data_IF_771037057083
#
_entry.id   IF_771037057083
#
_cell.length_a   1.000
_cell.length_b   1.000
_cell.length_c   1.000
_cell.angle_alpha   90.00
_cell.angle_beta   90.00
_cell.angle_gamma   90.00
#
_symmetry.space_group_name_H-M   'P 1'
#
loop_
_entity.id
_entity.type
_entity.pdbx_description
1 polymer ?
#
# COMPACT_ATOMS: atom_id res chain seq x y z
N UNK A 1 2.57 16.77 4.34
CA UNK A 1 2.03 15.00 3.77
C UNK A 1 1.25 14.38 4.43
N UNK A 2 0.72 13.68 3.80
CA UNK A 2 0.02 12.36 4.71
C UNK A 2 -0.17 11.47 3.65
N UNK A 3 -0.28 10.43 5.11
CA UNK A 3 0.24 8.66 3.98
C UNK A 3 -0.96 8.09 4.47
N UNK A 4 -2.04 7.79 3.78
CA UNK A 4 -3.36 6.92 4.06
C UNK A 4 -2.64 5.45 3.51
N UNK A 5 -3.30 4.58 4.58
CA UNK A 5 -3.26 3.48 4.15
C UNK A 5 -4.35 2.63 4.44
N UNK A 6 -5.00 1.62 3.85
CA UNK A 6 -6.17 0.79 4.10
C UNK A 6 -6.56 -0.33 3.38
N UNK A 7 -6.72 -1.38 4.36
CA UNK A 7 -7.18 -2.89 3.50
C UNK A 7 -8.54 -2.81 3.63
N UNK A 8 -8.95 -2.77 1.95
CA UNK A 8 -10.40 -2.39 1.54
C UNK A 8 -10.98 -3.69 1.34
N UNK A 9 -10.33 -4.96 1.68
CA UNK A 9 -11.41 -6.16 1.87
C UNK A 9 -12.69 -5.73 0.57
N UNK A 10 -12.18 -5.30 -0.78
CA UNK A 10 -12.97 -5.43 -1.67
C UNK A 10 -13.24 -4.05 -2.02
N UNK A 11 -12.82 -3.11 -2.81
CA UNK A 11 -12.92 -1.71 -3.30
C UNK A 11 -14.28 -1.51 -4.39
N UNK A 12 -14.32 -2.93 -4.56
CA UNK A 12 -15.94 -2.66 -5.98
C UNK A 12 -17.05 -2.27 -5.03
N UNK A 13 -16.96 -2.82 -3.69
CA UNK A 13 -18.14 -2.25 -2.83
C UNK A 13 -18.53 -1.18 -2.68
N UNK A 14 -19.38 -0.35 -3.67
CA UNK A 14 -19.78 1.08 -3.77
C UNK A 14 -19.20 1.83 -2.27
N UNK A 15 -19.95 1.21 -0.97
CA UNK A 15 -19.57 1.89 0.31
C UNK A 15 -18.46 1.47 0.56
N UNK A 16 -17.33 1.10 0.59
CA UNK A 16 -16.28 0.63 0.70
C UNK A 16 -15.52 1.98 -0.37
N UNK A 17 -16.35 2.21 -1.84
CA UNK A 17 -15.41 2.91 -2.04
C UNK A 17 -15.38 4.58 -1.49
N UNK A 18 -16.94 4.77 -1.17
CA UNK A 18 -17.69 5.75 -0.89
C UNK A 18 -16.79 6.02 0.70
N UNK A 19 -16.62 5.41 1.33
CA UNK A 19 -15.71 5.64 2.73
C UNK A 19 -14.17 5.71 2.21
N UNK A 20 -13.37 5.20 1.36
CA UNK A 20 -12.22 5.68 1.32
C UNK A 20 -11.94 7.05 0.82
N UNK A 21 -12.94 7.30 -0.36
CA UNK A 21 -13.44 8.92 -0.87
C UNK A 21 -13.54 9.47 -0.50
N UNK A 22 -14.23 9.53 0.98
CA UNK A 22 -14.29 10.44 2.78
C UNK A 22 -13.24 10.33 3.03
N UNK A 23 -12.38 9.47 3.60
CA UNK A 23 -11.25 10.13 4.31
C UNK A 23 -10.29 10.77 3.46
N UNK A 24 -9.92 10.19 2.07
CA UNK A 24 -9.20 11.18 1.24
C UNK A 24 -9.58 12.59 0.99
N UNK A 25 -10.75 12.71 1.14
CA UNK A 25 -11.59 14.31 1.21
C UNK A 25 -10.88 14.99 2.85
N UNK A 26 -11.23 14.12 3.17
CA UNK A 26 -11.16 14.95 5.08
C UNK A 26 -9.52 14.95 5.10
N UNK A 27 -8.70 14.47 4.72
CA UNK A 27 -7.00 13.81 5.18
C UNK A 27 -6.47 14.65 4.03
N UNK A 28 -6.72 14.64 3.03
CA UNK A 28 -5.80 15.10 1.65
C UNK A 28 -4.52 14.05 1.90
N UNK A 29 -4.71 13.23 1.52
CA UNK A 29 -3.04 12.37 1.82
C UNK A 29 -2.47 12.80 0.11
N UNK A 30 -1.36 12.81 0.35
CA UNK A 30 -0.03 12.83 -0.44
C UNK A 30 -0.19 11.87 -1.44
N UNK A 31 -0.30 10.34 -0.29
CA UNK A 31 0.23 8.71 -1.13
C UNK A 31 -0.99 8.07 -0.27
N UNK A 32 -1.98 6.88 -1.18
CA UNK A 32 -2.71 6.26 -0.68
C UNK A 32 -2.18 4.48 -1.28
N UNK A 33 -1.84 4.20 0.05
CA UNK A 33 -2.01 2.39 -0.21
C UNK A 33 -3.30 1.46 0.14
N UNK A 34 -3.34 1.12 -0.85
CA UNK A 34 -4.80 0.10 -0.44
C UNK A 34 -4.21 -1.37 -0.86
N UNK A 35 -5.22 -2.24 -0.05
CA UNK A 35 -4.47 -3.50 0.02
C UNK A 35 -6.07 -4.41 0.01
N UNK A 36 -5.87 -5.29 -0.78
CA UNK A 36 -7.45 -6.03 -0.92
C UNK A 36 -8.44 -5.47 -1.84
N UNK A 37 -7.68 -4.76 -2.93
CA UNK A 37 -8.70 -3.97 -3.64
C UNK A 37 -9.56 -5.16 -4.53
N UNK A 38 -9.21 -6.11 -4.91
CA UNK A 38 -10.02 -7.32 -6.15
C UNK A 38 -10.43 -6.43 -6.72
N UNK A 39 -9.90 -5.49 -7.63
CA UNK A 39 -10.13 -4.74 -8.52
C UNK A 39 -9.18 -4.98 -10.11
N UNK A 40 -9.76 -4.72 -11.02
CA UNK A 40 -8.85 -4.79 -12.29
C UNK A 40 -8.37 -3.50 -12.61
N UNK A 41 -7.00 -3.36 -13.49
CA UNK A 41 -6.36 -2.00 -13.67
C UNK A 41 -7.05 -0.86 -14.48
N UNK A 42 -8.09 -1.17 -15.13
CA UNK A 42 -9.10 -0.14 -15.65
C UNK A 42 -10.18 0.83 -14.66
N UNK A 43 -10.36 -0.21 -13.47
CA UNK A 43 -10.95 0.31 -12.79
C UNK A 43 -10.28 1.30 -11.34
N UNK A 44 -9.04 0.90 -11.10
CA UNK A 44 -8.30 1.53 -10.63
C UNK A 44 -8.10 2.81 -11.17
N UNK A 45 -7.64 2.40 -12.73
CA UNK A 45 -7.43 4.35 -13.01
C UNK A 45 -8.57 5.38 -12.97
N UNK A 46 -9.53 4.41 -13.45
CA UNK A 46 -11.07 4.97 -13.05
C UNK A 46 -10.97 6.51 -11.68
N UNK A 47 -10.55 5.20 -10.80
CA UNK A 47 -10.84 5.93 -9.04
C UNK A 47 -9.35 6.41 -9.20
N UNK A 48 -8.24 6.37 -9.55
CA UNK A 48 -7.11 7.25 -9.69
C UNK A 48 -7.43 9.18 -10.48
N UNK A 49 -8.20 8.68 -11.19
CA UNK A 49 -9.05 10.28 -12.02
C UNK A 49 -10.04 10.49 -11.08
N UNK A 50 -11.01 9.76 -10.44
CA UNK A 50 -12.27 10.07 -9.79
C UNK A 50 -11.47 10.83 -8.22
N UNK A 51 -10.72 10.36 -7.63
CA UNK A 51 -9.99 11.13 -6.78
C UNK A 51 -8.89 12.12 -7.30
N UNK A 52 -8.65 12.04 -8.35
CA UNK A 52 -7.85 12.85 -8.78
C UNK A 52 -6.14 13.02 -8.21
N UNK A 53 -6.02 11.81 -8.46
CA UNK A 53 -4.35 11.29 -7.84
C UNK A 53 -3.49 11.78 -9.54
N UNK A 54 -2.33 11.81 -9.34
CA UNK A 54 -1.90 12.19 -10.85
C UNK A 54 -0.99 10.30 -11.17
N UNK A 55 -0.24 9.57 -10.09
CA UNK A 55 0.34 8.28 -10.69
C UNK A 55 -0.36 7.38 -9.63
N UNK A 56 -0.68 6.07 -10.16
CA UNK A 56 -1.00 4.84 -9.44
C UNK A 56 0.02 3.64 -10.36
N UNK A 57 0.23 2.88 -9.63
CA UNK A 57 0.56 1.64 -9.65
C UNK A 57 0.09 0.47 -9.15
N UNK A 58 -0.65 -0.64 -9.84
CA UNK A 58 -0.89 -1.82 -8.82
C UNK A 58 -0.29 -3.27 -8.98
N UNK A 59 -0.75 -4.41 -8.54
CA UNK A 59 0.01 -5.48 -8.50
C UNK A 59 -1.52 -6.34 -7.97
N UNK A 60 -1.70 -7.29 -8.93
CA UNK A 60 -2.59 -8.26 -8.59
C UNK A 60 -2.21 -9.72 -8.79
N UNK A 61 -2.65 -10.55 -8.43
CA UNK A 61 -2.39 -12.16 -9.37
C UNK A 61 -4.03 -12.01 -9.64
N UNK A 62 -3.43 -13.07 -11.21
CA UNK A 62 -4.21 -13.53 -11.78
C UNK A 62 -5.46 -14.67 -11.03
N UNK A 63 -6.79 -14.59 -10.79
CA UNK A 63 -7.91 -15.53 -10.65
C UNK A 63 -7.53 -15.43 -8.76
N UNK A 64 -7.06 -14.92 -7.98
CA UNK A 64 -7.03 -15.00 -7.06
C UNK A 64 -7.44 -13.54 -6.12
N UNK A 65 -8.44 -13.76 -5.11
CA UNK A 65 -8.65 -12.26 -4.37
C UNK A 65 -7.42 -11.66 -3.84
N UNK A 66 -7.17 -10.19 -3.84
CA UNK A 66 -6.34 -9.31 -3.15
C UNK A 66 -5.37 -8.57 -4.60
N UNK A 67 -4.59 -7.81 -3.86
CA UNK A 67 -4.21 -7.43 -4.86
C UNK A 67 -3.67 -5.81 -4.04
N UNK A 68 -2.70 -5.33 -4.42
CA UNK A 68 -2.17 -3.63 -3.80
C UNK A 68 -1.91 -2.79 -4.73
N UNK A 69 -2.62 -1.50 -4.55
CA UNK A 69 -2.39 -0.30 -5.23
C UNK A 69 -1.70 1.04 -4.88
N UNK A 70 -0.90 1.40 -5.22
CA UNK A 70 -1.17 2.89 -4.83
C UNK A 70 -1.04 4.05 -5.89
N UNK A 71 -2.10 4.88 -5.10
CA UNK A 71 -2.12 6.25 -6.02
C UNK A 71 -1.20 7.39 -4.87
N UNK A 72 -0.78 8.61 -6.12
CA UNK A 72 0.46 10.07 -5.33
C UNK A 72 -0.28 10.61 -6.09
N UNK A 73 -0.31 12.14 -5.31
CA UNK A 73 -0.18 13.14 -6.09
C UNK A 73 1.26 13.90 -6.61
N UNK A 74 1.37 14.53 -7.83
CA UNK A 74 2.34 14.86 -8.32
C UNK A 74 3.26 15.52 -8.13
N UNK A 75 3.47 16.20 -6.87
CA UNK A 75 4.72 16.72 -5.94
C UNK A 75 5.08 15.81 -5.07
N UNK A 76 4.81 14.55 -5.06
CA UNK A 76 5.46 13.31 -4.54
C UNK A 76 6.91 12.81 -5.35
N UNK A 77 7.01 13.15 -6.21
CA UNK A 77 8.20 12.44 -7.21
C UNK A 77 8.19 11.15 -7.01
N UNK A 78 7.80 10.27 -7.11
CA UNK A 78 7.44 8.91 -6.54
C UNK A 78 8.03 8.06 -8.11
N UNK A 79 9.01 7.64 -7.59
CA UNK A 79 9.51 6.40 -8.53
C UNK A 79 9.37 5.21 -7.80
N UNK A 80 8.88 4.31 -8.49
CA UNK A 80 8.79 2.78 -8.45
C UNK A 80 9.88 2.02 -8.16
N UNK A 81 10.23 1.52 -7.52
CA UNK A 81 11.61 0.56 -7.58
C UNK A 81 11.00 -0.88 -7.67
N UNK A 82 10.93 -1.34 -6.17
CA UNK A 82 10.07 -3.02 -6.65
C UNK A 82 8.21 -2.69 -6.46
N UNK A 83 8.22 -4.14 -6.54
CA UNK A 83 6.87 -4.23 -6.57
C UNK A 83 7.13 -6.19 -6.48
N UNK A 84 5.21 -6.61 -5.56
CA UNK A 84 5.37 -7.69 -5.80
C UNK A 84 3.65 -7.56 -4.91
N UNK A 85 3.01 -9.05 -5.09
CA UNK A 85 1.97 -9.26 -4.53
C UNK A 85 1.51 -8.76 -3.03
N UNK A 86 2.74 -8.82 -2.53
CA UNK A 86 2.51 -8.12 -0.84
C UNK A 86 3.05 -6.57 -0.99
N UNK A 87 4.48 -6.03 -1.71
CA UNK A 87 4.23 -4.62 -1.59
C UNK A 87 4.43 -4.16 -2.81
N UNK A 88 4.54 -2.93 -2.34
CA UNK A 88 5.41 -1.61 -3.54
C UNK A 88 5.73 -0.65 -2.64
N UNK A 89 7.12 -0.90 -3.34
CA UNK A 89 7.96 -0.20 -2.86
C UNK A 89 8.62 1.13 -4.12
N UNK A 90 9.16 2.19 -3.37
CA UNK A 90 9.26 3.55 -3.72
C UNK A 90 10.32 4.15 -3.59
N UNK A 91 11.18 5.28 -4.61
CA UNK A 91 11.88 6.13 -3.55
C UNK A 91 11.47 7.77 -4.02
N UNK A 92 10.93 8.77 -3.17
CA UNK A 92 10.64 9.97 -3.37
C UNK A 92 11.67 10.84 -2.97
N UNK A 93 11.68 11.58 -4.12
CA UNK A 93 12.77 12.72 -4.32
C UNK A 93 14.07 12.38 -4.77
N UNK A 94 14.35 11.08 -5.24
CA UNK A 94 15.12 10.51 -6.00
C UNK A 94 16.26 11.92 -6.74
N UNK A 95 17.60 11.41 -6.15
CA UNK A 95 18.62 12.24 -5.87
C UNK A 95 18.70 13.41 -5.70
N UNK A 96 17.89 13.72 -4.99
CA UNK A 96 17.64 15.08 -4.18
C UNK A 96 17.82 14.82 -2.58
N UNK A 97 18.30 16.36 -2.06
CA UNK A 97 19.03 15.91 -0.60
C UNK A 97 17.55 15.71 0.04
N UNK A 98 16.23 15.73 0.26
CA UNK A 98 14.98 15.00 1.17
C UNK A 98 14.40 13.99 0.56
N UNK A 99 15.15 13.18 -0.35
CA UNK A 99 15.30 11.46 -0.58
C UNK A 99 15.02 10.92 0.49
N UNK A 100 13.78 10.21 0.26
CA UNK A 100 13.38 9.41 1.03
C UNK A 100 12.76 8.10 0.37
N UNK A 101 12.60 7.01 1.33
CA UNK A 101 11.73 5.55 0.91
C UNK A 101 10.31 5.41 1.54
N UNK A 102 8.93 4.96 0.53
CA UNK A 102 8.13 4.42 1.13
C UNK A 102 7.87 2.84 0.68
N UNK A 103 7.44 2.17 1.31
CA UNK A 103 7.00 0.61 1.50
C UNK A 103 5.00 0.51 1.49
N UNK A 104 4.80 0.49 0.56
CA UNK A 104 3.54 0.05 1.13
C UNK A 104 3.21 -2.04 1.03
N UNK A 105 2.78 -2.07 2.18
CA UNK A 105 3.25 -3.91 2.19
C UNK A 105 1.99 -4.59 3.06
N UNK A 106 1.26 -5.69 2.21
CA UNK A 106 0.39 -6.43 2.94
C UNK A 106 1.26 -7.75 3.05
N UNK A 107 1.23 -7.95 4.48
CA UNK A 107 1.48 -8.98 5.13
C UNK A 107 0.64 -10.58 4.84
N UNK A 108 1.48 -11.36 4.42
CA UNK A 108 1.04 -12.63 4.05
C UNK A 108 0.03 -13.29 5.25
N UNK A 109 -1.10 -13.56 4.95
CA UNK A 109 -2.74 -13.48 5.63
C UNK A 109 -2.47 -15.13 6.75
N UNK A 110 -1.60 -15.85 5.92
CA UNK A 110 -1.76 -17.49 6.21
C UNK A 110 -0.67 -17.37 7.32
N UNK A 111 -0.65 -17.66 8.27
CA UNK A 111 0.21 -17.59 9.69
C UNK A 111 1.63 -19.05 9.25
N UNK A 112 1.17 -19.99 8.21
CA UNK A 112 2.57 -20.88 7.71
C UNK A 112 2.86 -20.09 6.74
N UNK A 113 3.32 -18.79 6.31
CA UNK A 113 4.10 -17.96 5.14
C UNK A 113 4.14 -16.98 5.88
N UNK A 114 3.77 -16.68 7.23
CA UNK A 114 4.21 -14.84 7.56
C UNK A 114 5.54 -15.21 7.54
N UNK A 115 6.52 -16.42 7.50
CA UNK A 115 8.06 -15.91 7.70
C UNK A 115 8.44 -15.39 5.89
N UNK A 116 7.58 -15.33 4.84
CA UNK A 116 7.97 -14.56 3.58
C UNK A 116 7.81 -13.54 3.94
N UNK A 117 6.79 -12.79 4.57
CA UNK A 117 6.62 -11.03 5.03
C UNK A 117 7.53 -11.23 5.45
N UNK A 118 8.51 -11.62 6.73
CA UNK A 118 9.32 -10.96 7.62
C UNK A 118 11.02 -11.21 6.42
N UNK A 119 11.00 -12.09 5.64
CA UNK A 119 12.10 -12.27 4.89
C UNK A 119 11.92 -11.19 3.70
N UNK A 120 11.23 -10.64 3.54
CA UNK A 120 10.88 -9.28 2.37
C UNK A 120 10.66 -8.13 2.60
N UNK A 121 10.53 -7.90 4.20
CA UNK A 121 10.30 -6.52 5.33
C UNK A 121 12.43 -6.71 5.35
N UNK A 122 12.90 -7.77 5.63
CA UNK A 122 14.50 -8.09 5.63
C UNK A 122 15.16 -7.20 4.71
N UNK A 123 14.67 -8.06 3.69
CA UNK A 123 15.59 -7.78 2.00
C UNK A 123 15.74 -6.48 1.85
N UNK A 124 14.21 -5.61 1.97
CA UNK A 124 13.49 -4.40 1.64
C UNK A 124 14.41 -3.43 2.90
N UNK A 125 14.82 -4.07 3.80
CA UNK A 125 15.62 -3.19 4.90
C UNK A 125 17.13 -3.13 4.43
N UNK A 126 17.65 -4.07 3.91
CA UNK A 126 19.22 -3.89 3.67
C UNK A 126 19.35 -3.28 2.33
N UNK A 127 18.74 -2.70 1.39
CA UNK A 127 18.53 -2.36 0.34
C UNK A 127 19.21 -0.98 0.00
N UNK A 128 18.83 -0.27 1.01
CA UNK A 128 18.85 1.19 1.20
C UNK A 128 19.09 1.65 2.70
N UNK A 129 19.70 3.00 2.77
CA UNK A 129 19.96 3.42 3.92
C UNK A 129 19.42 5.28 4.09
N UNK A 130 18.29 5.27 3.23
CA UNK A 130 17.24 6.32 3.11
C UNK A 130 16.26 5.87 4.39
N UNK A 131 15.84 7.17 4.93
CA UNK A 131 14.40 7.41 5.59
C UNK A 131 13.64 6.46 5.03
N UNK A 132 13.04 5.48 5.58
CA UNK A 132 12.09 4.69 5.38
C UNK A 132 10.58 4.53 5.83
N UNK A 133 9.95 5.06 5.35
CA UNK A 133 8.51 4.58 6.13
C UNK A 133 7.71 3.95 5.33
N UNK A 134 7.29 2.73 6.20
CA UNK A 134 6.50 1.98 5.79
C UNK A 134 5.27 1.66 6.26
N UNK A 135 4.37 0.87 5.36
CA UNK A 135 2.85 1.33 5.91
C UNK A 135 2.19 0.48 5.50
N UNK A 136 1.44 -0.53 6.19
CA UNK A 136 0.02 -1.43 5.55
C UNK A 136 -0.50 -2.45 6.30
N UNK A 137 -1.36 -3.15 6.11
CA UNK A 137 -1.67 -4.53 6.93
C UNK A 137 -0.71 -5.39 6.77
N UNK A 138 0.31 -5.55 7.96
CA UNK A 138 0.86 -6.61 8.00
C UNK A 138 0.79 -8.13 8.18
N UNK A 139 -0.52 -8.11 8.61
CA UNK A 139 -1.38 -9.64 8.78
C UNK A 139 -0.61 -10.02 9.80
N UNK A 140 0.17 -9.61 11.07
CA UNK A 140 1.07 -9.97 12.11
C UNK A 140 0.78 -8.75 13.65
N UNK A 141 1.24 -9.69 14.81
CA UNK A 141 0.79 -8.67 15.94
C UNK A 141 2.92 -8.57 16.48
N UNK A 142 3.17 -6.99 16.78
CA UNK A 142 4.12 -7.20 17.60
C UNK A 142 3.89 -7.94 19.38
N UNK A 143 2.92 -7.39 19.65
CA UNK A 143 2.49 -7.82 21.12
C UNK A 143 1.01 -8.36 21.32
N UNK A 144 0.86 -9.47 21.89
CA UNK A 144 -0.02 -10.57 22.61
C UNK A 144 -1.25 -9.73 23.12
N UNK A 145 -1.21 -8.55 23.44
CA UNK A 145 -2.26 -7.64 23.49
C UNK A 145 -2.40 -6.60 22.57
N UNK A 146 -2.31 -6.75 21.50
CA UNK A 146 -2.52 -6.05 20.31
C UNK A 146 -3.77 -6.75 19.54
N UNK A 147 -3.94 -8.31 19.54
CA UNK A 147 -4.82 -9.07 19.50
C UNK A 147 -6.31 -9.06 20.15
N UNK A 148 -7.42 -8.96 20.04
CA UNK A 148 -8.32 -9.53 20.72
C UNK A 148 -9.37 -10.63 20.27
N UNK A 149 -9.40 -11.54 20.91
CA UNK A 149 -10.46 -12.57 20.44
C UNK A 149 -9.18 -13.51 19.31
N UNK A 150 -10.22 -14.48 19.23
CA UNK A 150 -9.41 -15.41 18.04
C UNK A 150 -8.39 -15.96 18.26
N UNK A 151 -7.76 -17.05 17.28
CA UNK A 151 -7.00 -18.01 17.39
C UNK A 151 -5.62 -17.29 18.08
#
# INVERSE_FOLDING_TARGET
MNILSWNCRGLGNPQTEQELGDLIRAHSPSIVFVAETWLKKARLISLRDKWKFDGMIDFSREGRGGGVAVFWKKEMDFSVDTYSPNHIDAVINKGKEDEWRFTGFYGEPNTNSHFISWATLRRLKSKFSLTWSCAGDFNEIIRAHEKLGGR
#
